data_IF_645148331367
#
_entry.id   IF_645148331367
#
_cell.length_a   1.000
_cell.length_b   1.000
_cell.length_c   1.000
_cell.angle_alpha   90.00
_cell.angle_beta   90.00
_cell.angle_gamma   90.00
#
_symmetry.space_group_name_H-M   'P 1'
#
loop_
_entity.id
_entity.type
_entity.pdbx_description
1 polymer ?
#
# COMPACT_ATOMS: atom_id res chain seq x y z
N UNK A 1 17.01 -2.25 18.29
CA UNK A 1 16.14 -2.05 19.30
C UNK A 1 16.46 -2.40 20.46
N UNK A 2 17.14 -2.93 21.20
CA UNK A 2 18.27 -2.72 22.26
C UNK A 2 18.40 -1.45 22.86
N UNK A 3 19.50 -1.28 21.67
CA UNK A 3 20.05 0.20 22.03
C UNK A 3 19.21 1.32 21.73
N UNK A 4 18.29 1.25 20.97
CA UNK A 4 17.32 2.60 20.83
C UNK A 4 16.61 2.55 22.60
N UNK A 5 15.94 1.15 22.91
CA UNK A 5 15.56 1.06 24.41
C UNK A 5 16.10 1.96 25.46
N UNK A 6 17.21 1.27 25.51
CA UNK A 6 18.59 1.75 26.70
C UNK A 6 18.66 3.11 26.60
N UNK A 7 18.95 3.89 25.05
CA UNK A 7 18.69 5.72 25.34
C UNK A 7 17.13 5.97 26.00
N UNK A 8 16.12 5.04 26.08
CA UNK A 8 14.44 5.35 26.39
C UNK A 8 13.98 6.51 24.90
N UNK A 9 14.29 5.42 23.89
CA UNK A 9 13.51 5.52 22.89
C UNK A 9 12.33 4.26 22.85
N UNK A 10 10.99 4.71 22.41
CA UNK A 10 10.05 4.16 21.79
C UNK A 10 10.12 3.09 20.70
N UNK A 11 10.98 2.35 20.78
CA UNK A 11 11.31 1.66 18.91
C UNK A 11 10.28 0.62 18.53
N UNK A 12 9.52 0.65 17.93
CA UNK A 12 9.02 -0.64 17.47
C UNK A 12 9.02 -0.83 16.17
N UNK A 13 8.61 -2.01 15.50
CA UNK A 13 9.27 -2.93 14.08
C UNK A 13 8.07 -2.55 13.36
N UNK A 14 8.53 -2.10 11.89
CA UNK A 14 7.50 -2.13 10.68
C UNK A 14 8.13 -3.27 9.89
N UNK A 15 7.50 -4.23 9.01
CA UNK A 15 8.33 -4.59 8.52
C UNK A 15 7.28 -4.59 6.74
N UNK A 16 7.70 -6.19 5.62
CA UNK A 16 6.60 -6.17 4.85
C UNK A 16 7.06 -7.34 4.56
N UNK A 17 5.91 -8.01 4.36
CA UNK A 17 5.85 -9.35 3.73
C UNK A 17 5.36 -9.42 2.34
N UNK A 18 6.33 -10.43 1.74
CA UNK A 18 6.38 -11.21 -0.01
C UNK A 18 6.67 -12.05 -0.10
N UNK A 19 5.64 -12.85 0.07
CA UNK A 19 5.38 -14.56 -0.28
C UNK A 19 6.23 -14.74 -1.67
N UNK A 20 5.93 -13.75 -2.52
CA UNK A 20 6.16 -14.27 -4.09
C UNK A 20 7.38 -13.58 -5.25
N UNK A 21 7.57 -12.33 -4.48
CA UNK A 21 8.08 -11.65 -4.73
C UNK A 21 9.77 -11.59 -4.40
N UNK A 22 9.94 -11.21 -2.86
CA UNK A 22 11.05 -11.39 -2.33
C UNK A 22 11.65 -12.62 -1.45
N UNK A 23 11.02 -13.67 -1.10
CA UNK A 23 11.26 -14.60 -0.05
C UNK A 23 11.10 -15.66 -1.11
N UNK A 24 12.16 -17.19 -1.13
CA UNK A 24 12.80 -17.86 -1.68
C UNK A 24 11.87 -18.62 -0.46
N UNK A 25 11.98 -19.95 -0.33
CA UNK A 25 11.34 -20.77 0.30
C UNK A 25 12.39 -20.97 1.54
N UNK A 26 13.57 -20.99 1.84
CA UNK A 26 14.72 -20.64 3.19
C UNK A 26 14.26 -19.16 3.57
N UNK A 27 14.28 -18.33 2.64
CA UNK A 27 14.14 -16.81 3.27
C UNK A 27 13.05 -16.58 3.82
N UNK A 28 11.71 -17.07 3.44
CA UNK A 28 10.15 -17.20 4.20
C UNK A 28 10.27 -17.43 5.24
N UNK A 29 10.99 -18.96 5.79
CA UNK A 29 10.98 -19.65 7.10
C UNK A 29 11.60 -18.51 8.18
N UNK A 30 13.16 -17.97 7.56
CA UNK A 30 13.81 -17.01 8.22
C UNK A 30 12.66 -16.22 8.83
N UNK A 31 12.37 -15.08 7.79
CA UNK A 31 11.28 -14.12 8.34
C UNK A 31 10.24 -14.59 9.21
N UNK A 32 9.62 -15.77 9.05
CA UNK A 32 8.39 -15.80 10.09
C UNK A 32 9.02 -16.09 11.43
N UNK A 33 10.30 -16.88 11.21
CA UNK A 33 11.15 -16.85 12.81
C UNK A 33 11.10 -15.85 13.23
N UNK A 34 11.82 -14.82 12.37
CA UNK A 34 11.96 -13.52 13.29
C UNK A 34 11.12 -12.10 13.16
N UNK A 35 9.86 -12.84 13.11
CA UNK A 35 8.71 -11.94 13.21
C UNK A 35 8.17 -12.50 14.62
N UNK A 36 8.22 -14.25 14.66
CA UNK A 36 7.90 -14.37 16.04
C UNK A 36 8.65 -14.07 17.26
N UNK A 37 10.01 -14.22 16.78
CA UNK A 37 11.38 -13.21 18.22
C UNK A 37 11.19 -11.96 18.29
N UNK A 38 10.55 -11.45 17.37
CA UNK A 38 10.35 -9.73 17.77
C UNK A 38 8.59 -9.18 17.88
N UNK A 39 7.58 -10.47 18.24
CA UNK A 39 6.27 -10.36 18.20
C UNK A 39 6.15 -9.21 19.30
N UNK A 40 6.74 -9.04 20.22
CA UNK A 40 6.26 -7.91 21.39
C UNK A 40 6.78 -6.61 20.92
N UNK A 41 7.76 -6.71 19.69
CA UNK A 41 7.89 -5.21 19.08
C UNK A 41 7.22 -5.03 17.53
N UNK A 42 7.02 -5.79 17.23
CA UNK A 42 6.01 -5.30 16.11
C UNK A 42 4.87 -4.55 15.83
N UNK A 43 5.16 -3.15 15.37
CA UNK A 43 3.69 -2.55 15.20
C UNK A 43 2.82 -2.91 13.97
N UNK A 44 3.58 -3.86 12.89
CA UNK A 44 2.41 -3.98 12.17
C UNK A 44 3.72 -4.48 10.97
N UNK A 45 2.75 -5.51 9.85
CA UNK A 45 3.19 -5.99 8.24
C UNK A 45 2.59 -5.41 7.53
N UNK A 46 2.83 -4.84 6.87
CA UNK A 46 2.85 -4.42 5.05
C UNK A 46 2.87 -5.49 4.38
N UNK A 47 1.57 -5.81 4.07
CA UNK A 47 1.55 -7.15 2.59
C UNK A 47 1.59 -6.22 0.83
N UNK A 48 2.44 -6.70 0.46
CA UNK A 48 2.36 -6.14 -0.54
C UNK A 48 1.77 -6.62 -2.09
N UNK A 49 0.64 -5.95 -2.11
CA UNK A 49 0.25 -6.21 -3.68
C UNK A 49 0.94 -6.53 -4.75
N UNK A 50 1.42 -7.49 -5.13
CA UNK A 50 1.93 -7.66 -6.39
C UNK A 50 1.12 -8.49 -6.73
N UNK A 51 1.27 -8.72 -8.25
CA UNK A 51 0.42 -9.25 -8.83
C UNK A 51 0.88 -11.01 -8.81
N UNK A 52 1.85 -11.04 -8.33
CA UNK A 52 1.95 -12.73 -7.96
C UNK A 52 1.46 -12.66 -6.20
N UNK A 53 1.86 -12.04 -5.78
CA UNK A 53 0.79 -12.03 -4.21
C UNK A 53 -0.66 -12.18 -4.18
N UNK A 54 -1.15 -11.22 -4.71
CA UNK A 54 -2.47 -11.02 -4.96
C UNK A 54 -3.23 -12.23 -5.47
N UNK A 55 -2.42 -13.44 -6.77
CA UNK A 55 -3.30 -14.03 -7.26
C UNK A 55 -3.00 -15.53 -5.97
N UNK A 56 -1.81 -15.31 -5.07
CA UNK A 56 -1.57 -16.27 -4.23
C UNK A 56 -2.59 -15.86 -2.78
N UNK A 57 -2.73 -14.98 -2.60
CA UNK A 57 -3.31 -14.89 -1.49
C UNK A 57 -4.98 -15.41 -1.58
N UNK A 58 -5.43 -14.97 -2.65
CA UNK A 58 -7.02 -15.47 -3.80
C UNK A 58 -6.64 -17.24 -3.46
N UNK A 59 -6.40 -17.70 -3.54
CA UNK A 59 -6.00 -19.32 -3.74
C UNK A 59 -5.67 -19.85 -2.41
N UNK A 60 -4.53 -19.60 -1.52
CA UNK A 60 -4.13 -19.99 -0.91
C UNK A 60 -4.88 -19.37 0.92
N UNK A 61 -5.76 -19.45 1.67
CA UNK A 61 -6.74 -18.81 2.46
C UNK A 61 -5.90 -19.35 3.95
N UNK A 62 -5.00 -19.62 3.87
CA UNK A 62 -4.17 -20.02 5.35
C UNK A 62 -3.00 -19.95 5.27
N UNK A 63 -2.58 -19.51 4.37
CA UNK A 63 -1.05 -18.58 4.53
C UNK A 63 -0.55 -17.90 5.85
N UNK A 64 0.70 -17.14 5.68
CA UNK A 64 1.00 -16.62 6.96
C UNK A 64 0.36 -15.43 7.24
N UNK A 65 -0.14 -14.64 6.50
CA UNK A 65 -1.05 -13.14 6.75
C UNK A 65 -2.11 -13.77 7.33
N UNK A 66 -3.20 -14.69 7.00
CA UNK A 66 -4.01 -15.15 7.46
C UNK A 66 -3.90 -15.31 9.24
N UNK A 67 -2.37 -16.17 9.24
CA UNK A 67 -2.53 -16.50 11.20
C UNK A 67 -1.40 -15.07 11.71
N UNK A 68 -0.96 -14.27 10.89
CA UNK A 68 -1.03 -12.63 11.63
C UNK A 68 -2.20 -11.90 11.86
N UNK A 69 -2.91 -11.79 10.67
CA UNK A 69 -4.12 -11.20 11.06
C UNK A 69 -5.05 -11.76 12.56
N UNK A 70 -5.05 -13.14 12.58
CA UNK A 70 -5.99 -13.93 13.20
C UNK A 70 -5.59 -13.55 15.02
N UNK A 71 -4.13 -13.62 14.65
CA UNK A 71 -3.00 -13.22 16.27
C UNK A 71 -2.82 -11.97 16.86
N UNK A 72 -4.08 -10.80 16.14
CA UNK A 72 -3.93 -9.43 16.04
C UNK A 72 -2.93 -8.38 16.17
N UNK A 73 -1.94 -9.05 14.93
CA UNK A 73 -0.94 -8.00 14.77
C UNK A 73 -1.84 -7.37 13.40
N UNK A 74 -1.34 -6.47 13.72
CA UNK A 74 -1.72 -4.87 12.40
C UNK A 74 -1.33 -5.48 10.89
N UNK A 75 -2.09 -5.62 10.07
CA UNK A 75 -1.96 -5.94 9.09
C UNK A 75 -2.16 -4.63 8.05
N UNK A 76 -1.62 -4.28 6.91
CA UNK A 76 -1.70 -3.24 6.21
C UNK A 76 -1.57 -3.73 4.87
N UNK A 77 -2.26 -3.20 3.80
CA UNK A 77 -2.09 -3.64 2.37
C UNK A 77 -1.06 -2.46 2.21
N UNK A 78 0.08 -3.03 1.26
CA UNK A 78 0.71 -1.59 0.77
C UNK A 78 0.94 -1.91 -0.64
N UNK A 79 0.91 -0.44 -1.04
CA UNK A 79 0.33 -0.88 -2.80
C UNK A 79 2.16 -0.95 -3.64
N UNK A 80 2.03 -1.77 -4.84
CA UNK A 80 3.62 -1.81 -5.17
C UNK A 80 3.83 -0.74 -6.33
N UNK A 81 4.82 -0.32 -5.91
CA UNK A 81 5.33 0.56 -6.67
C UNK A 81 6.57 -0.05 -7.85
N UNK A 82 6.07 -0.13 -9.19
CA UNK A 82 7.49 -0.98 -9.55
C UNK A 82 8.62 0.54 -10.18
N UNK A 83 9.75 -0.37 -9.75
CA UNK A 83 10.96 0.11 -10.42
C UNK A 83 10.85 -0.31 -12.00
N UNK A 84 11.75 0.61 -13.06
CA UNK A 84 11.78 0.41 -14.10
C UNK A 84 11.92 -1.12 -14.66
N UNK A 85 12.31 -2.08 -13.88
CA UNK A 85 12.34 -3.50 -14.08
C UNK A 85 11.11 -4.50 -13.91
N UNK A 86 10.39 -3.96 -13.17
CA UNK A 86 9.57 -4.67 -12.54
C UNK A 86 7.96 -4.79 -12.75
N UNK A 87 7.25 -3.86 -13.87
CA UNK A 87 6.43 -3.27 -14.17
C UNK A 87 5.33 -4.48 -14.35
N UNK A 88 6.01 -5.49 -14.87
CA UNK A 88 5.08 -6.93 -15.32
C UNK A 88 4.61 -7.31 -13.89
N UNK A 89 4.95 -7.09 -13.25
CA UNK A 89 4.33 -7.42 -11.50
C UNK A 89 3.58 -6.36 -10.48
N UNK A 90 3.16 -5.35 -11.83
CA UNK A 90 2.00 -5.14 -11.72
C UNK A 90 0.30 -5.40 -11.17
N UNK A 91 -0.38 -5.26 -10.63
CA UNK A 91 -1.90 -5.63 -10.93
C UNK A 91 -2.61 -4.62 -11.31
N UNK A 92 -3.14 -5.46 -12.17
CA UNK A 92 -4.51 -5.07 -12.99
C UNK A 92 -5.33 -3.81 -11.74
N UNK A 93 -6.68 -3.83 -12.35
CA UNK A 93 -7.66 -3.18 -11.72
C UNK A 93 -8.35 -3.75 -11.00
N UNK A 94 -8.72 -5.06 -12.24
CA UNK A 94 -9.59 -6.22 -11.90
C UNK A 94 -8.52 -6.94 -10.55
N UNK A 95 -7.87 -7.10 -10.99
CA UNK A 95 -6.66 -8.03 -9.45
C UNK A 95 -6.92 -7.18 -8.01
N UNK A 96 -6.52 -5.98 -8.30
CA UNK A 96 -6.84 -4.80 -7.14
C UNK A 96 -8.70 -5.18 -6.72
N UNK A 97 -9.24 -4.95 -7.41
CA UNK A 97 -10.57 -5.22 -7.12
C UNK A 97 -10.72 -7.01 -6.08
N UNK A 98 -10.58 -7.55 -7.05
CA UNK A 98 -10.52 -8.94 -6.43
C UNK A 98 -9.88 -9.30 -4.65
N UNK A 99 -9.06 -8.64 -4.86
CA UNK A 99 -8.05 -8.78 -3.51
C UNK A 99 -8.54 -7.59 -2.53
N UNK A 100 -9.20 -6.54 -2.71
CA UNK A 100 -10.28 -6.06 -2.09
C UNK A 100 -11.37 -6.48 -1.39
N UNK A 101 -12.59 -6.59 -2.28
CA UNK A 101 -13.43 -7.93 -1.89
C UNK A 101 -12.91 -8.92 -1.20
N UNK A 102 -12.00 -9.49 -1.42
CA UNK A 102 -11.66 -10.75 -0.48
C UNK A 102 -10.95 -10.52 0.70
N UNK A 103 -10.29 -8.90 1.26
CA UNK A 103 -9.91 -8.79 2.23
C UNK A 103 -11.37 -8.06 2.97
N UNK A 104 -12.32 -7.29 2.45
CA UNK A 104 -13.20 -7.19 2.71
C UNK A 104 -14.52 -8.20 3.46
N UNK A 105 -14.36 -9.52 2.77
CA UNK A 105 -15.35 -10.38 3.24
C UNK A 105 -14.19 -11.53 4.06
N UNK A 106 -12.99 -11.30 4.47
CA UNK A 106 -12.22 -12.48 4.59
C UNK A 106 -11.59 -11.57 6.10
N UNK A 107 -10.88 -10.36 5.82
CA UNK A 107 -9.60 -9.92 6.43
C UNK A 107 -10.29 -8.27 6.75
N UNK A 108 -11.45 -7.96 7.04
CA UNK A 108 -11.92 -6.05 7.20
C UNK A 108 -11.60 -5.09 8.20
N UNK A 109 -9.92 -6.07 9.14
CA UNK A 109 -9.36 -4.79 9.68
C UNK A 109 -8.02 -4.46 9.44
N UNK A 110 -7.89 -5.16 7.97
CA UNK A 110 -6.59 -4.79 7.44
C UNK A 110 -6.52 -2.94 7.02
N UNK A 111 -6.30 -2.67 6.81
CA UNK A 111 -5.82 -1.36 6.63
C UNK A 111 -5.08 -1.04 4.51
N UNK A 112 -5.97 -0.49 3.80
CA UNK A 112 -7.14 0.40 4.02
C UNK A 112 -8.65 -0.04 4.49
N UNK A 113 -8.95 -1.17 4.25
CA UNK A 113 -10.08 -1.63 3.98
C UNK A 113 -10.91 -1.30 5.25
N UNK A 114 -10.32 -1.79 6.57
CA UNK A 114 -10.76 -1.10 7.62
C UNK A 114 -11.70 0.50 8.04
N UNK A 115 -10.38 1.23 6.95
CA UNK A 115 -10.71 2.90 7.07
C UNK A 115 -11.94 3.01 6.03
N UNK A 116 -12.08 2.23 5.36
CA UNK A 116 -12.95 2.76 4.27
C UNK A 116 -14.16 1.60 5.24
N UNK A 117 -14.39 1.06 5.53
CA UNK A 117 -15.76 0.19 6.47
C UNK A 117 -15.98 1.31 7.51
N UNK A 118 -14.74 1.39 8.31
CA UNK A 118 -15.46 2.80 9.39
C UNK A 118 -15.60 4.09 9.10
N UNK A 119 -15.71 4.47 7.49
CA UNK A 119 -15.15 5.69 7.67
C UNK A 119 -14.41 6.82 8.04
N UNK A 120 -13.56 5.96 8.02
CA UNK A 120 -12.08 7.12 8.36
C UNK A 120 -11.36 7.39 7.29
N UNK A 121 -11.17 9.02 7.19
CA UNK A 121 -10.34 9.49 5.86
C UNK A 121 -9.23 9.55 5.61
N UNK A 122 -8.50 8.32 6.00
CA UNK A 122 -6.98 8.39 6.05
C UNK A 122 -6.67 9.41 4.98
N UNK A 123 -6.04 10.58 5.49
CA UNK A 123 -4.76 11.10 4.61
C UNK A 123 -3.69 10.51 3.99
N UNK A 124 -3.78 9.92 2.50
CA UNK A 124 -2.83 9.50 1.72
C UNK A 124 -1.44 9.85 2.22
N UNK A 125 -0.45 8.99 2.89
CA UNK A 125 0.83 9.71 3.54
C UNK A 125 1.61 10.20 2.40
N UNK A 126 1.54 10.56 1.14
CA UNK A 126 2.13 11.48 0.36
C UNK A 126 1.62 12.95 0.63
N UNK A 127 0.74 13.38 1.23
CA UNK A 127 0.86 14.92 1.52
C UNK A 127 1.38 15.22 2.88
N UNK A 128 1.95 14.18 3.34
CA UNK A 128 2.54 14.61 4.71
C UNK A 128 3.96 14.27 4.43
N UNK A 129 4.44 13.09 3.63
CA UNK A 129 5.61 12.61 4.15
C UNK A 129 6.75 13.43 2.95
N UNK A 130 7.51 13.46 3.82
CA UNK A 130 9.37 13.81 3.24
C UNK A 130 10.44 12.89 3.09
N UNK A 131 10.71 12.66 2.20
CA UNK A 131 12.46 12.29 2.40
C UNK A 131 13.60 12.71 1.58
N UNK A 132 14.61 13.00 3.50
CA UNK A 132 15.38 13.57 2.63
C UNK A 132 16.76 12.62 2.29
N UNK A 133 17.45 12.89 0.98
CA UNK A 133 17.91 12.23 0.59
C UNK A 133 19.20 12.38 0.72
N UNK A 134 20.61 11.58 0.57
CA UNK A 134 21.89 11.81 1.37
C UNK A 134 22.74 12.72 0.73
N UNK A 135 21.84 14.04 -0.27
CA UNK A 135 22.74 14.86 -1.09
C UNK A 135 21.40 16.19 -0.46
N UNK A 136 20.96 15.93 0.76
CA UNK A 136 20.41 17.12 1.28
C UNK A 136 18.66 17.29 0.71
N UNK A 137 18.86 16.51 -0.72
CA UNK A 137 17.54 17.01 -1.57
C UNK A 137 16.56 16.60 -0.81
N UNK A 138 14.93 17.04 -0.94
CA UNK A 138 13.95 16.50 -0.63
C UNK A 138 13.59 15.62 -1.91
N UNK A 139 12.68 14.66 -1.55
CA UNK A 139 11.80 13.90 -2.55
C UNK A 139 10.75 13.36 -2.00
N UNK A 140 9.15 13.45 -2.43
CA UNK A 140 7.98 13.14 -1.69
C UNK A 140 7.50 11.75 -1.72
N UNK A 141 8.59 10.93 -2.69
CA UNK A 141 8.24 9.45 -2.51
C UNK A 141 9.37 9.01 -2.59
N UNK A 142 10.10 7.72 -1.42
CA UNK A 142 11.22 6.79 -1.76
C UNK A 142 11.09 5.79 -3.04
N UNK A 143 10.12 5.67 -3.86
CA UNK A 143 10.07 4.90 -4.89
C UNK A 143 10.57 5.51 -5.96
N UNK A 144 10.69 7.11 -5.51
CA UNK A 144 11.21 7.75 -7.07
C UNK A 144 12.56 8.23 -7.08
N UNK A 145 13.14 7.71 -5.89
CA UNK A 145 14.98 8.24 -5.67
C UNK A 145 15.26 7.31 -7.16
N UNK A 146 14.95 5.94 -6.95
CA UNK A 146 15.39 4.84 -7.82
C UNK A 146 15.53 4.81 -9.39
N UNK A 147 14.39 5.95 -10.05
CA UNK A 147 14.26 6.08 -11.32
C UNK A 147 14.87 6.97 -12.09
N UNK A 148 15.83 6.59 -12.79
CA UNK A 148 16.60 7.90 -14.27
C UNK A 148 15.29 8.44 -14.94
N UNK A 149 14.30 8.80 -14.21
CA UNK A 149 13.18 10.08 -14.35
C UNK A 149 13.77 11.21 -14.74
N UNK A 150 13.50 11.84 -15.73
CA UNK A 150 13.43 13.62 -15.98
C UNK A 150 12.20 13.66 -14.83
N UNK A 151 11.63 13.27 -14.21
CA UNK A 151 10.79 13.70 -13.56
C UNK A 151 11.03 14.69 -12.53
N UNK A 152 11.99 15.87 -12.78
CA UNK A 152 11.93 17.06 -12.33
C UNK A 152 11.02 17.63 -11.09
N UNK A 153 9.64 17.40 -11.36
CA UNK A 153 8.49 17.30 -10.49
C UNK A 153 8.94 16.47 -9.07
N UNK A 154 9.25 15.86 -9.30
CA UNK A 154 9.20 15.16 -7.84
C UNK A 154 10.52 15.11 -7.09
N UNK A 155 11.57 16.22 -7.37
CA UNK A 155 13.04 16.42 -7.06
C UNK A 155 12.96 18.10 -6.65
N UNK A 156 12.50 18.27 -5.56
CA UNK A 156 12.64 19.70 -4.93
C UNK A 156 13.72 20.02 -4.07
N UNK A 157 14.07 21.03 -3.97
CA UNK A 157 14.59 21.64 -2.68
C UNK A 157 13.27 21.64 -1.45
N UNK A 158 13.83 21.49 -0.03
CA UNK A 158 12.96 21.48 0.97
C UNK A 158 12.28 22.65 1.18
N UNK A 159 11.73 23.64 0.71
CA UNK A 159 11.00 24.63 0.55
C UNK A 159 9.89 24.01 -0.82
N UNK A 160 10.13 24.10 -1.49
CA UNK A 160 9.62 23.55 -2.76
C UNK A 160 8.48 22.77 -3.02
N UNK A 161 8.69 21.14 -1.95
CA UNK A 161 8.37 19.67 -1.99
C UNK A 161 6.89 20.03 -1.77
N UNK A 162 5.99 19.63 -2.71
CA UNK A 162 4.89 20.08 -3.85
C UNK A 162 4.22 18.88 -4.01
N UNK A 163 3.28 17.75 -3.85
CA UNK A 163 2.57 16.89 -4.56
C UNK A 163 1.32 17.14 -5.17
N UNK A 164 0.54 18.57 -5.11
CA UNK A 164 -0.14 19.14 -5.59
C UNK A 164 -0.49 18.88 -7.16
N UNK A 165 0.75 19.14 -7.95
CA UNK A 165 0.57 18.84 -9.30
C UNK A 165 -0.06 17.02 -9.84
N UNK A 166 0.67 16.48 -8.82
CA UNK A 166 0.27 14.50 -9.13
C UNK A 166 -0.87 14.57 -8.26
N UNK A 167 -1.21 14.94 -7.31
CA UNK A 167 -2.99 14.85 -6.88
C UNK A 167 -3.53 15.43 -7.79
N UNK A 168 -3.60 16.69 -8.46
CA UNK A 168 -4.86 17.25 -9.38
C UNK A 168 -4.52 16.10 -10.66
N UNK A 169 -3.38 15.91 -11.48
CA UNK A 169 -3.63 14.45 -12.03
C UNK A 169 -4.31 14.15 -12.35
N UNK A 170 -4.25 13.12 -10.72
CA UNK A 170 -4.77 12.37 -10.65
C UNK A 170 -6.21 12.19 -10.49
N UNK A 171 -6.69 13.50 -9.49
CA UNK A 171 -8.43 13.81 -9.49
C UNK A 171 -8.45 13.93 -10.77
N UNK A 172 -8.51 14.74 -11.52
CA UNK A 172 -8.43 15.04 -13.22
C UNK A 172 -8.80 14.08 -14.11
N UNK A 173 -8.17 12.46 -14.28
CA UNK A 173 -7.73 11.47 -14.18
C UNK A 173 -8.85 10.71 -14.23
N UNK A 174 -9.47 10.49 -12.92
CA UNK A 174 -10.29 9.89 -12.58
C UNK A 174 -11.67 10.14 -12.09
N UNK A 175 -11.48 11.95 -12.28
CA UNK A 175 -13.49 12.55 -12.15
C UNK A 175 -13.57 12.79 -11.14
N UNK A 176 -12.43 12.64 -9.77
CA UNK A 176 -12.61 12.63 -8.59
C UNK A 176 -13.37 13.25 -7.68
N UNK A 177 -13.77 14.41 -8.44
CA UNK A 177 -14.58 15.42 -7.97
C UNK A 177 -15.90 15.42 -8.13
N UNK A 178 -16.89 14.69 -8.49
CA UNK A 178 -17.64 13.98 -8.86
C UNK A 178 -18.32 12.83 -8.57
N UNK A 179 -17.51 11.94 -8.06
CA UNK A 179 -17.71 10.94 -7.20
C UNK A 179 -17.97 10.79 -6.04
N UNK A 180 -18.86 10.37 -5.55
CA UNK A 180 -19.46 10.37 -4.14
C UNK A 180 -18.87 10.17 -3.24
N UNK A 181 -18.05 8.97 -3.71
CA UNK A 181 -17.00 8.40 -2.36
C UNK A 181 -16.09 9.29 -1.97
N UNK A 182 -15.66 10.17 -2.49
CA UNK A 182 -14.70 11.31 -2.51
C UNK A 182 -13.99 11.98 -0.98
N UNK A 183 -15.50 12.18 -0.60
CA UNK A 183 -14.79 12.65 0.81
C UNK A 183 -14.56 11.31 1.78
N UNK A 184 -14.66 10.09 1.45
CA UNK A 184 -13.82 9.41 1.97
C UNK A 184 -13.23 8.24 1.78
N UNK A 185 -12.71 8.68 0.24
CA UNK A 185 -12.12 7.82 -0.20
C UNK A 185 -10.11 7.98 0.12
N UNK A 186 -9.82 7.15 0.07
CA UNK A 186 -8.44 7.41 0.99
C UNK A 186 -7.41 7.92 -1.08
N UNK A 187 -7.58 7.74 -1.77
CA UNK A 187 -7.37 7.98 -2.78
C UNK A 187 -5.60 6.93 -3.57
N UNK A 188 -5.64 5.87 -2.92
CA UNK A 188 -4.60 5.27 -2.96
C UNK A 188 -3.27 5.65 -3.33
N UNK A 189 -2.05 5.30 -3.95
CA UNK A 189 -0.59 5.32 -4.13
C UNK A 189 -0.91 6.28 -5.93
N UNK A 190 -1.16 7.17 -5.82
CA UNK A 190 -1.01 7.96 -7.25
C UNK A 190 -0.33 7.38 -8.31
N UNK A 191 0.65 7.12 -7.67
CA UNK A 191 2.18 6.60 -8.39
C UNK A 191 1.74 5.31 -9.42
N UNK A 192 1.23 4.26 -8.56
CA UNK A 192 0.47 3.33 -8.80
C UNK A 192 -0.81 3.54 -10.32
N UNK A 193 -0.77 4.57 -9.98
CA UNK A 193 -2.05 4.64 -11.38
C UNK A 193 -2.00 5.26 -12.17
N UNK A 194 -0.37 5.71 -12.34
CA UNK A 194 0.46 6.29 -13.56
C UNK A 194 1.07 5.20 -14.32
N UNK A 195 1.08 4.20 -14.14
CA UNK A 195 1.61 2.93 -14.53
C UNK A 195 0.49 1.94 -15.08
N UNK A 196 -0.43 2.52 -15.52
CA UNK A 196 -1.96 1.47 -15.99
C UNK A 196 -0.66 0.71 -17.21
N UNK A 197 -0.83 -1.00 -17.01
CA UNK A 197 -0.79 -1.58 -18.04
C UNK A 197 -2.28 -2.00 -18.57
N UNK A 198 -2.69 -1.62 -19.38
CA UNK A 198 -4.12 -1.41 -20.36
C UNK A 198 -4.34 -2.70 -20.72
N UNK A 199 -4.13 -3.61 -20.30
CA UNK A 199 -5.05 -5.17 -21.19
C UNK A 199 -6.49 -4.99 -20.65
N UNK A 200 -6.32 -4.78 -18.95
CA UNK A 200 -8.10 -4.57 -18.33
C UNK A 200 -8.62 -3.30 -17.81
N UNK A 201 -8.75 -2.55 -18.12
CA UNK A 201 -9.29 -1.21 -17.49
C UNK A 201 -10.99 -1.23 -17.59
N UNK A 202 -11.15 -0.97 -16.20
CA UNK A 202 -12.85 -0.82 -15.74
C UNK A 202 -13.11 0.12 -16.11
N UNK A 203 -14.03 0.20 -16.84
CA UNK A 203 -14.76 1.31 -16.83
C UNK A 203 -15.11 2.64 -16.58
N UNK A 204 -14.58 2.02 -14.27
CA UNK A 204 -14.89 2.82 -13.23
C UNK A 204 -14.23 2.40 -12.44
N UNK A 205 -13.28 3.52 -11.70
CA UNK A 205 -12.58 3.22 -10.73
C UNK A 205 -13.12 2.37 -9.98
N UNK A 206 -11.31 2.26 -9.63
CA UNK A 206 -11.69 0.48 -8.39
C UNK A 206 -11.99 0.43 -7.43
N UNK A 207 -11.30 1.83 -6.65
CA UNK A 207 -11.98 2.48 -5.58
C UNK A 207 -13.34 2.32 -5.14
N UNK A 208 -13.84 3.42 -6.28
CA UNK A 208 -15.45 3.33 -6.15
C UNK A 208 -16.23 2.34 -6.29
N UNK A 209 -15.71 1.54 -7.40
CA UNK A 209 -16.76 -0.09 -7.12
C UNK A 209 -16.61 -0.46 -5.87
N UNK A 210 -14.83 -0.50 -5.17
CA UNK A 210 -15.06 -1.46 -3.59
C UNK A 210 -16.02 -0.88 -2.50
N UNK A 211 -16.10 0.55 -2.74
CA UNK A 211 -16.58 1.39 -2.00
C UNK A 211 -18.33 1.21 -1.68
N UNK A 212 -18.73 0.61 -3.11
CA UNK A 212 -19.63 0.39 -3.67
C UNK A 212 -20.16 -1.13 -3.20
N UNK A 213 -19.18 -2.35 -3.31
CA UNK A 213 -18.99 -3.06 -2.44
C UNK A 213 -19.03 -3.15 -1.46
N UNK A 214 -18.81 -2.58 -0.32
CA UNK A 214 -18.44 -2.28 0.80
C UNK A 214 -19.97 -1.75 1.52
N UNK A 215 -21.45 -1.20 0.77
CA UNK A 215 -22.34 -0.79 0.68
C UNK A 215 -23.12 -1.85 0.49
N UNK A 216 -23.53 -2.47 -0.86
CA UNK A 216 -23.66 -3.73 -0.95
C UNK A 216 -23.80 -4.88 -0.09
N UNK A 217 -22.71 -5.23 0.67
CA UNK A 217 -22.71 -5.98 2.04
C UNK A 217 -23.43 -5.55 3.13
N UNK A 218 -23.73 -4.57 3.31
CA UNK A 218 -24.12 -3.28 4.58
C UNK A 218 -23.76 -3.69 5.40
N UNK A 219 -22.20 -3.34 5.18
CA UNK A 219 -21.34 -2.62 6.01
C UNK A 219 -20.96 -1.42 6.15
N UNK A 220 -21.73 -0.76 6.24
CA UNK A 220 -22.23 0.86 6.27
C UNK A 220 -24.04 1.16 6.40
#
# INVERSE_FOLDING_TARGET
LKACRDMGCNSKLVTSYDPRGRFNKPNLEIFKENVYDFWDDLEGIGVLLTKSNIKYWLTDPKDFMHELYHKGVKVYADYYMPDCQAERSMPTDKEHYDIFTHFIDNYPKIDPIRSWIENERNVVSCRSSKLVLEDGTMCLCGNLVQEPRDKAMYKTDIQKANNKPIEKAFLEKYNCSTCEYFHRCTLGCFMAHDYKYAEEIFDECVYKMTHRYIENQGLR
#
